data_IF_423085547845
#
_entry.id   IF_423085547845
#
_cell.length_a   1.000
_cell.length_b   1.000
_cell.length_c   1.000
_cell.angle_alpha   90.00
_cell.angle_beta   90.00
_cell.angle_gamma   90.00
#
_symmetry.space_group_name_H-M   'P 1'
#
loop_
_entity.id
_entity.type
_entity.pdbx_description
1 polymer ?
#
# COMPACT_ATOMS: atom_id res chain seq x y z
N UNK A 1 0.49 -19.87 12.18
CA UNK A 1 0.25 -19.69 10.96
C UNK A 1 -1.02 -18.45 9.88
N UNK A 2 -0.52 -17.07 9.67
CA UNK A 2 -1.29 -16.58 9.09
C UNK A 2 -1.97 -16.75 7.88
N UNK A 3 -3.09 -16.37 7.72
CA UNK A 3 -3.76 -16.29 6.30
C UNK A 3 -3.04 -15.33 5.09
N UNK A 4 -3.28 -15.53 3.63
CA UNK A 4 -2.59 -15.01 3.08
C UNK A 4 -3.46 -13.31 3.37
N UNK A 5 -4.61 -13.36 3.27
CA UNK A 5 -5.49 -12.32 3.25
C UNK A 5 -5.20 -12.03 4.81
N UNK A 6 -5.20 -12.08 6.08
CA UNK A 6 -4.47 -11.56 7.20
C UNK A 6 -3.15 -10.91 6.97
N UNK A 7 -2.27 -11.21 6.08
CA UNK A 7 -0.85 -10.49 5.93
C UNK A 7 -1.03 -9.00 4.89
N UNK A 8 -1.94 -9.59 3.93
CA UNK A 8 -2.57 -8.57 3.32
C UNK A 8 -2.98 -7.14 3.94
N UNK A 9 -4.19 -7.24 4.67
CA UNK A 9 -4.45 -6.67 5.42
C UNK A 9 -3.30 -5.61 6.24
N UNK A 10 -2.45 -6.58 7.31
CA UNK A 10 -1.98 -5.80 8.39
C UNK A 10 -0.72 -5.31 7.60
N UNK A 11 -0.55 -5.68 5.98
CA UNK A 11 0.59 -4.62 5.52
C UNK A 11 -0.15 -3.11 4.98
N UNK A 12 -1.00 -3.45 4.67
CA UNK A 12 -2.31 -2.40 4.33
C UNK A 12 -2.12 -0.98 5.76
N UNK A 13 -2.48 -1.76 6.99
CA UNK A 13 -2.50 -1.02 8.13
C UNK A 13 -0.87 -0.57 8.63
N UNK A 14 -0.15 -1.06 7.84
CA UNK A 14 1.62 -0.61 8.35
C UNK A 14 1.36 0.57 7.35
N UNK A 15 0.80 0.38 6.10
CA UNK A 15 1.05 1.27 4.91
C UNK A 15 0.33 2.89 5.49
N UNK A 16 -0.96 2.51 5.96
CA UNK A 16 -1.49 3.35 6.19
C UNK A 16 -1.14 4.49 7.35
N UNK A 17 -0.46 3.64 8.37
CA UNK A 17 0.01 4.12 9.63
C UNK A 17 1.36 5.12 9.10
N UNK A 18 2.13 4.17 8.51
CA UNK A 18 3.07 5.07 7.60
C UNK A 18 3.08 6.61 7.20
N UNK A 19 2.24 6.79 6.35
CA UNK A 19 1.72 7.44 4.80
C UNK A 19 1.36 8.49 6.41
N UNK A 20 0.43 8.39 7.46
CA UNK A 20 0.02 9.02 8.24
C UNK A 20 0.87 9.97 9.05
N UNK A 21 2.15 9.49 9.07
CA UNK A 21 3.38 10.12 9.82
C UNK A 21 3.91 10.90 8.81
N UNK A 22 3.55 10.96 7.37
CA UNK A 22 4.49 11.91 6.72
C UNK A 22 3.97 12.85 5.81
N UNK A 23 4.40 13.73 5.05
CA UNK A 23 4.40 15.05 5.13
C UNK A 23 3.14 14.36 3.41
N UNK A 24 2.25 15.41 3.75
CA UNK A 24 1.08 14.50 2.23
C UNK A 24 1.70 15.51 0.86
N UNK A 25 2.98 15.98 0.79
CA UNK A 25 3.48 16.75 -0.29
C UNK A 25 4.74 15.20 -0.83
N UNK A 26 4.69 14.37 0.06
CA UNK A 26 6.35 13.25 -0.32
C UNK A 26 5.07 12.20 -1.05
N UNK A 27 6.21 11.71 -1.83
CA UNK A 27 5.76 10.79 -2.89
C UNK A 27 6.68 9.45 -2.24
N UNK A 28 5.84 8.19 -1.52
CA UNK A 28 6.19 7.24 -1.43
C UNK A 28 6.40 6.17 -2.68
N UNK A 29 7.26 5.04 -2.37
CA UNK A 29 8.06 4.14 -3.54
C UNK A 29 7.46 3.08 -2.79
N UNK A 30 6.58 2.20 -3.11
CA UNK A 30 6.46 0.67 -2.44
C UNK A 30 6.80 -0.39 -3.53
N UNK A 31 8.04 -0.72 -3.55
CA UNK A 31 8.30 -2.08 -4.11
C UNK A 31 7.43 -3.57 -4.76
N UNK A 32 7.55 -3.08 -5.71
CA UNK A 32 6.54 -4.13 -6.78
C UNK A 32 5.86 -5.48 -6.02
N UNK A 33 6.58 -6.34 -5.38
CA UNK A 33 6.40 -7.75 -5.01
C UNK A 33 5.56 -7.34 -3.80
N UNK A 34 5.12 -6.02 -2.92
CA UNK A 34 4.15 -6.37 -2.02
C UNK A 34 3.28 -5.44 -3.03
N UNK A 35 3.32 -4.65 -3.69
CA UNK A 35 2.31 -3.72 -4.30
C UNK A 35 1.17 -3.93 -5.61
N UNK A 36 1.93 -5.21 -6.07
CA UNK A 36 0.91 -5.54 -7.51
C UNK A 36 -0.58 -6.20 -6.22
N UNK A 37 -0.55 -6.85 -5.43
CA UNK A 37 -1.09 -7.54 -4.84
C UNK A 37 -2.30 -6.33 -4.19
N UNK A 38 -1.17 -5.52 -3.50
CA UNK A 38 -1.77 -4.21 -2.66
C UNK A 38 -3.07 -3.29 -3.32
N UNK A 39 -2.06 -2.91 -4.86
CA UNK A 39 -2.98 -2.18 -5.58
C UNK A 39 -4.16 -2.61 -6.10
N UNK A 40 -4.29 -4.34 -6.63
CA UNK A 40 -5.53 -4.95 -7.10
C UNK A 40 -6.62 -4.60 -5.83
N UNK A 41 -6.01 -5.18 -4.58
CA UNK A 41 -6.69 -5.34 -3.55
C UNK A 41 -7.56 -3.84 -3.31
N UNK A 42 -6.81 -3.25 -3.08
CA UNK A 42 -6.94 -1.67 -2.55
C UNK A 42 -7.94 -0.77 -4.19
N UNK A 43 -8.03 -1.16 -5.03
CA UNK A 43 -8.68 -0.71 -6.09
C UNK A 43 -9.99 -1.66 -5.93
N UNK A 44 -10.05 -2.51 -5.40
CA UNK A 44 -11.14 -3.62 -5.47
C UNK A 44 -11.91 -3.46 -3.96
N UNK A 45 -11.50 -3.27 -3.33
CA UNK A 45 -12.06 -2.81 -2.04
C UNK A 45 -12.09 -1.28 -1.43
N UNK A 46 -11.74 -0.78 -2.39
CA UNK A 46 -11.76 1.28 -2.10
C UNK A 46 -10.61 1.26 -0.63
N UNK A 47 -9.62 0.97 -0.66
CA UNK A 47 -8.70 0.77 0.47
C UNK A 47 -7.70 1.63 0.24
N UNK A 48 -7.67 2.88 1.22
CA UNK A 48 -7.10 4.48 1.73
C UNK A 48 -6.84 5.03 0.23
N UNK A 49 -7.81 5.06 -0.15
CA UNK A 49 -8.36 6.24 -1.86
C UNK A 49 -7.28 7.56 -1.74
N UNK A 50 -7.31 8.17 -0.44
CA UNK A 50 -6.44 9.19 -0.56
C UNK A 50 -5.12 9.45 -0.39
N UNK A 51 -4.49 8.27 -0.62
CA UNK A 51 -2.97 7.90 -0.55
C UNK A 51 -2.53 7.29 -2.17
N UNK A 52 -3.55 6.45 -2.91
CA UNK A 52 -3.43 5.94 -3.68
C UNK A 52 -2.67 7.35 -4.78
N UNK A 53 -3.32 8.63 -5.09
CA UNK A 53 -2.51 9.50 -5.98
C UNK A 53 -0.68 9.89 -5.54
N UNK A 54 -0.67 9.84 -4.12
CA UNK A 54 0.80 9.56 -3.41
C UNK A 54 1.93 8.58 -4.15
N UNK A 55 1.11 7.20 -3.65
CA UNK A 55 1.74 5.93 -3.84
C UNK A 55 2.70 5.61 -5.21
N UNK A 56 3.48 5.87 -5.52
CA UNK A 56 4.72 5.40 -6.74
C UNK A 56 4.79 3.74 -6.70
N UNK A 57 4.24 3.30 -7.33
CA UNK A 57 4.48 1.53 -7.73
C UNK A 57 5.69 1.48 -8.34
N UNK A 58 6.73 1.16 -7.61
CA UNK A 58 8.07 0.58 -8.75
C UNK A 58 8.41 -0.42 -8.73
N UNK A 59 9.19 -0.64 -9.84
CA UNK A 59 9.23 -1.83 -9.92
C UNK A 59 11.06 -2.07 -10.17
N UNK A 60 11.37 -2.86 -9.42
CA UNK A 60 12.92 -3.94 -9.52
C UNK A 60 12.72 -4.82 -10.16
N UNK A 61 13.55 -4.70 -11.08
CA UNK A 61 14.21 -5.58 -11.83
C UNK A 61 15.24 -6.00 -11.60
#
# INVERSE_FOLDING_TARGET
MWTPSEQQFYALAIIDFVMAQLPVDWQVGILYDVSCQIHQSALKWNLVPCWIPQIVFGISV
#
